data_IF_405253215355
#
_entry.id   IF_405253215355
#
_cell.length_a   1.000
_cell.length_b   1.000
_cell.length_c   1.000
_cell.angle_alpha   90.00
_cell.angle_beta   90.00
_cell.angle_gamma   90.00
#
_symmetry.space_group_name_H-M   'P 1'
#
loop_
_entity.id
_entity.type
_entity.pdbx_description
1 polymer ?
#
# COMPACT_ATOMS: atom_id res chain seq x y z
N UNK A 1 -18.08 -3.69 9.79
CA UNK A 1 -18.98 -4.59 11.21
C UNK A 1 -20.32 -4.73 11.17
N UNK A 2 -21.21 -3.44 11.22
CA UNK A 2 -22.07 -4.18 11.26
C UNK A 2 -23.05 -4.87 10.77
N UNK A 3 -22.51 -5.29 8.96
CA UNK A 3 -23.34 -6.01 8.21
C UNK A 3 -22.61 -7.67 8.68
N UNK A 4 -21.52 -7.69 9.83
CA UNK A 4 -21.14 -9.00 9.80
C UNK A 4 -22.26 -9.01 11.45
N UNK A 5 -22.19 -8.06 12.47
CA UNK A 5 -23.01 -8.17 13.70
C UNK A 5 -24.62 -8.37 12.98
N UNK A 6 -24.87 -7.97 12.31
CA UNK A 6 -26.82 -7.89 11.98
C UNK A 6 -26.79 -9.52 11.21
N UNK A 7 -25.97 -9.97 10.44
CA UNK A 7 -26.40 -11.31 9.28
C UNK A 7 -25.32 -12.27 10.62
N UNK A 8 -24.97 -11.82 11.37
CA UNK A 8 -24.54 -12.88 12.32
C UNK A 8 -25.63 -13.19 13.88
N UNK A 9 -26.74 -12.44 13.63
CA UNK A 9 -27.89 -13.24 13.97
C UNK A 9 -28.88 -14.15 13.05
N UNK A 10 -28.72 -14.45 12.12
CA UNK A 10 -28.90 -15.41 11.09
C UNK A 10 -28.16 -16.64 11.14
N UNK A 11 -26.60 -16.20 10.65
CA UNK A 11 -25.58 -16.97 10.70
C UNK A 11 -24.48 -16.42 11.09
N UNK A 12 -24.59 -16.83 12.88
CA UNK A 12 -23.49 -16.63 13.90
C UNK A 12 -21.71 -17.63 13.05
N UNK A 13 -22.04 -18.53 12.72
CA UNK A 13 -20.98 -19.31 12.91
C UNK A 13 -20.24 -18.65 11.47
N UNK A 14 -20.71 -17.83 10.23
CA UNK A 14 -20.03 -17.66 9.21
C UNK A 14 -18.89 -16.71 9.67
N UNK A 15 -19.20 -15.98 10.82
CA UNK A 15 -18.30 -14.89 11.01
C UNK A 15 -16.93 -15.58 11.61
N UNK A 16 -17.08 -16.86 12.03
CA UNK A 16 -16.09 -17.38 12.79
C UNK A 16 -15.19 -18.11 11.25
N UNK A 17 -15.90 -18.49 10.36
CA UNK A 17 -14.99 -19.02 8.94
C UNK A 17 -14.34 -18.15 8.53
N UNK A 18 -15.11 -17.07 7.81
CA UNK A 18 -14.85 -16.23 6.74
C UNK A 18 -13.94 -14.52 7.98
N UNK A 19 -12.66 -14.48 7.88
CA UNK A 19 -12.81 -13.54 8.34
C UNK A 19 -12.52 -11.91 7.61
N UNK A 20 -12.18 -12.10 6.48
CA UNK A 20 -12.20 -11.59 5.41
C UNK A 20 -13.98 -10.19 5.09
N UNK A 21 -13.64 -9.22 5.95
CA UNK A 21 -15.21 -8.42 5.28
C UNK A 21 -16.00 -8.17 3.97
N UNK A 22 -15.12 -8.95 2.96
CA UNK A 22 -15.37 -8.66 1.63
C UNK A 22 -16.01 -9.52 1.15
N UNK A 23 -15.27 -10.88 0.96
CA UNK A 23 -15.60 -12.26 1.34
C UNK A 23 -16.79 -12.21 1.89
N UNK A 24 -17.12 -11.78 3.06
CA UNK A 24 -18.43 -12.25 4.13
C UNK A 24 -19.37 -11.30 3.10
N UNK A 25 -19.11 -10.09 2.44
CA UNK A 25 -20.47 -9.32 2.25
C UNK A 25 -21.18 -9.95 0.92
N UNK A 26 -20.02 -10.61 0.11
CA UNK A 26 -20.28 -11.19 -1.46
C UNK A 26 -20.56 -12.69 -0.95
N UNK A 27 -20.56 -12.81 0.41
CA UNK A 27 -21.64 -14.55 0.66
C UNK A 27 -22.69 -14.00 1.01
N UNK A 28 -23.08 -12.79 2.28
CA UNK A 28 -24.47 -12.78 2.42
C UNK A 28 -25.39 -12.54 1.44
N UNK A 29 -24.90 -11.51 0.50
CA UNK A 29 -25.23 -11.44 -1.32
C UNK A 29 -25.66 -12.59 -1.76
N UNK A 30 -25.41 -13.95 -1.40
CA UNK A 30 -25.53 -15.12 -2.43
C UNK A 30 -26.55 -15.55 -1.57
N UNK A 31 -26.12 -15.68 -0.28
CA UNK A 31 -26.97 -16.90 0.47
C UNK A 31 -28.09 -16.37 0.74
N UNK A 32 -28.01 -15.38 1.06
CA UNK A 32 -29.84 -14.33 0.96
C UNK A 32 -30.22 -15.14 2.43
N UNK A 33 -31.39 -15.72 2.81
CA UNK A 33 -31.87 -15.89 3.51
C UNK A 33 -31.54 -18.17 3.26
N UNK A 34 -31.44 -18.52 4.28
CA UNK A 34 -30.62 -19.83 4.70
C UNK A 34 -31.55 -20.53 4.02
N UNK A 35 -32.71 -20.76 4.72
CA UNK A 35 -33.92 -21.68 3.93
C UNK A 35 -34.45 -21.78 2.66
N UNK A 36 -33.93 -21.25 2.11
CA UNK A 36 -34.12 -20.60 0.62
C UNK A 36 -33.28 -20.95 -0.22
N UNK A 37 -31.97 -21.39 0.98
CA UNK A 37 -30.62 -21.68 -0.31
C UNK A 37 -30.11 -22.81 -0.23
N UNK A 38 -29.86 -23.52 -1.93
CA UNK A 38 -29.26 -25.10 -1.49
C UNK A 38 -28.03 -24.63 -1.39
N UNK A 39 -27.14 -24.85 -0.93
CA UNK A 39 -25.84 -24.72 -0.12
C UNK A 39 -24.93 -25.90 -1.37
N UNK A 40 -26.05 -27.09 -1.79
CA UNK A 40 -24.92 -28.08 -2.26
C UNK A 40 -25.34 -27.55 -4.24
N UNK A 41 -26.21 -27.24 -4.34
CA UNK A 41 -25.96 -26.49 -6.22
C UNK A 41 -25.18 -25.25 -6.17
N UNK A 42 -25.03 -24.28 -5.09
CA UNK A 42 -24.33 -23.36 -5.29
C UNK A 42 -22.79 -23.26 -4.63
N UNK A 43 -22.65 -24.53 -4.55
CA UNK A 43 -20.67 -24.76 -4.23
C UNK A 43 -19.92 -24.23 -4.84
N UNK A 44 -20.11 -24.11 -6.07
CA UNK A 44 -19.32 -23.51 -7.31
C UNK A 44 -19.22 -22.38 -7.00
N UNK A 45 -20.10 -21.47 -6.83
CA UNK A 45 -20.42 -19.88 -6.97
C UNK A 45 -19.80 -19.60 -5.01
N UNK A 46 -19.95 -20.39 -4.45
CA UNK A 46 -19.23 -20.07 -2.88
C UNK A 46 -17.51 -20.53 -3.00
N UNK A 47 -17.02 -21.56 -3.63
CA UNK A 47 -15.42 -21.51 -4.13
C UNK A 47 -15.15 -20.61 -4.42
N UNK A 48 -15.70 -19.63 -5.61
CA UNK A 48 -15.41 -18.80 -6.12
C UNK A 48 -15.29 -17.86 -5.47
N UNK A 49 -15.77 -17.26 -4.31
CA UNK A 49 -15.82 -15.93 -3.52
C UNK A 49 -14.62 -16.42 -2.16
N UNK A 50 -14.93 -17.71 -1.82
CA UNK A 50 -13.92 -17.92 -0.26
C UNK A 50 -12.48 -18.59 -1.57
N UNK A 51 -12.09 -18.70 -2.33
CA UNK A 51 -11.64 -19.19 -3.28
C UNK A 51 -10.43 -20.68 -2.49
N UNK A 52 -11.26 -20.97 -1.37
CA UNK A 52 -11.03 -22.09 -0.79
C UNK A 52 -11.55 -23.11 -0.65
N UNK A 53 -11.42 -24.63 -1.21
CA UNK A 53 -12.09 -25.33 -0.97
C UNK A 53 -13.07 -25.63 0.40
N UNK A 54 -11.75 -25.78 1.20
CA UNK A 54 -11.85 -26.31 2.78
C UNK A 54 -12.50 -25.45 3.16
N UNK A 55 -12.64 -23.75 3.29
CA UNK A 55 -13.71 -23.10 4.01
C UNK A 55 -14.93 -23.75 3.67
N UNK A 56 -15.43 -23.11 1.87
CA UNK A 56 -16.70 -24.01 1.69
C UNK A 56 -16.98 -25.00 2.10
N UNK A 57 -16.19 -26.16 2.42
CA UNK A 57 -16.77 -27.39 2.82
C UNK A 57 -17.32 -26.93 4.28
N UNK A 58 -16.39 -26.52 5.18
CA UNK A 58 -17.03 -26.23 6.31
C UNK A 58 -18.04 -25.23 6.57
N UNK A 59 -18.27 -24.62 5.54
CA UNK A 59 -19.67 -23.14 5.29
C UNK A 59 -20.78 -24.10 5.21
N UNK A 60 -20.56 -25.48 4.61
CA UNK A 60 -21.56 -26.23 4.34
C UNK A 60 -22.27 -27.35 5.13
N UNK A 61 -20.90 -27.51 6.12
CA UNK A 61 -21.39 -28.32 7.51
C UNK A 61 -21.87 -27.75 8.28
N UNK A 62 -21.60 -26.55 8.55
CA UNK A 62 -21.99 -25.41 9.55
C UNK A 62 -23.57 -25.08 8.75
N UNK A 63 -24.02 -25.34 7.80
CA UNK A 63 -25.37 -24.53 7.47
C UNK A 63 -26.02 -25.39 7.76
N UNK A 64 -25.96 -26.90 7.79
CA UNK A 64 -26.52 -27.64 8.32
C UNK A 64 -26.67 -27.96 10.19
N UNK A 65 -25.94 -27.19 10.73
CA UNK A 65 -25.24 -27.20 11.89
C UNK A 65 -26.24 -26.19 12.70
N UNK A 66 -26.31 -25.03 11.78
CA UNK A 66 -26.33 -23.92 12.25
C UNK A 66 -27.94 -23.42 13.01
N UNK A 67 -27.86 -23.08 14.30
CA UNK A 67 -28.97 -22.65 14.63
C UNK A 67 -29.09 -21.04 15.05
N UNK A 68 -29.30 -20.49 13.77
CA UNK A 68 -29.88 -19.14 13.73
C UNK A 68 -31.27 -18.65 13.99
N UNK A 69 -31.57 -17.16 13.45
CA UNK A 69 -32.65 -16.99 13.85
C UNK A 69 -33.31 -16.35 12.08
N UNK A 70 -34.90 -16.84 12.30
CA UNK A 70 -35.14 -16.53 10.85
C UNK A 70 -34.79 -14.83 10.67
N UNK A 71 -35.04 -14.21 9.43
CA UNK A 71 -34.50 -13.12 9.19
C UNK A 71 -35.98 -12.31 8.36
N UNK A 72 -36.41 -11.47 8.69
CA UNK A 72 -37.74 -10.46 7.64
C UNK A 72 -37.01 -10.56 6.33
N UNK A 73 -37.66 -10.51 5.33
CA UNK A 73 -37.53 -9.49 3.80
C UNK A 73 -37.25 -8.43 3.67
N UNK A 74 -37.87 -7.56 4.79
CA UNK A 74 -37.47 -6.27 4.89
C UNK A 74 -35.89 -6.08 5.43
N UNK A 75 -35.44 -6.95 6.44
CA UNK A 75 -34.20 -6.68 7.29
C UNK A 75 -33.33 -7.23 6.32
N UNK A 76 -33.82 -8.31 5.04
CA UNK A 76 -32.96 -8.68 4.57
C UNK A 76 -32.12 -8.10 3.23
N UNK A 77 -33.45 -7.52 2.56
CA UNK A 77 -33.01 -6.39 1.58
C UNK A 77 -32.59 -5.13 2.08
N UNK A 78 -32.23 -4.75 3.41
CA UNK A 78 -31.43 -3.38 4.18
C UNK A 78 -30.10 -4.30 4.74
N UNK A 79 -29.97 -5.41 4.66
CA UNK A 79 -28.46 -5.70 4.79
C UNK A 79 -28.04 -6.59 3.56
N UNK A 80 -28.31 -6.48 2.02
CA UNK A 80 -28.32 -6.74 0.58
C UNK A 80 -27.85 -5.44 0.18
N UNK A 81 -28.37 -4.57 0.49
CA UNK A 81 -28.12 -2.66 -0.28
C UNK A 81 -27.09 -2.62 1.00
N UNK A 82 -26.44 -2.72 2.50
CA UNK A 82 -25.52 -2.10 2.55
C UNK A 82 -24.14 -3.11 2.51
N UNK A 83 -24.61 -4.30 2.34
CA UNK A 83 -23.20 -5.44 1.52
C UNK A 83 -22.81 -4.97 0.46
N UNK A 84 -24.24 -4.18 -1.35
CA UNK A 84 -23.71 -3.60 -1.63
C UNK A 84 -22.75 -2.38 -1.68
N UNK A 85 -23.00 -1.90 -1.07
CA UNK A 85 -22.43 -0.14 -0.30
C UNK A 85 -21.21 -0.64 -0.59
N UNK A 86 -21.12 -1.45 0.26
CA UNK A 86 -19.67 -1.73 1.05
C UNK A 86 -18.96 -2.54 -0.33
N UNK A 87 -19.21 -2.87 -0.69
CA UNK A 87 -18.79 -3.63 -2.27
C UNK A 87 -18.19 -3.13 -3.00
N UNK A 88 -19.41 -1.54 -3.48
CA UNK A 88 -19.09 -0.65 -4.44
C UNK A 88 -18.05 0.07 -3.74
N UNK A 89 -17.88 0.49 -2.62
CA UNK A 89 -16.52 1.39 -1.51
C UNK A 89 -15.48 0.93 -2.13
N UNK A 90 -15.33 -1.25 -2.07
CA UNK A 90 -14.27 -1.53 -1.86
C UNK A 90 -13.72 -1.16 -3.28
N UNK A 91 -14.46 -1.74 -4.52
CA UNK A 91 -14.43 -1.30 -5.37
C UNK A 91 -13.85 -0.26 -5.93
N UNK A 92 -14.22 1.20 -5.59
CA UNK A 92 -14.28 2.75 -5.82
C UNK A 92 -12.75 3.09 -5.08
N UNK A 93 -12.69 2.21 -4.05
CA UNK A 93 -10.96 2.00 -3.37
C UNK A 93 -9.97 1.59 -3.83
N UNK A 94 -10.15 0.47 -4.57
CA UNK A 94 -9.26 -0.43 -5.41
C UNK A 94 -8.68 0.64 -6.33
N UNK A 95 -9.82 1.14 -7.13
CA UNK A 95 -9.72 2.50 -8.47
C UNK A 95 -9.01 3.19 -8.36
N UNK A 96 -9.06 4.13 -6.59
CA UNK A 96 -8.49 5.01 -6.80
C UNK A 96 -6.75 4.62 -6.22
N UNK A 97 -6.80 2.92 -5.34
CA UNK A 97 -4.90 2.53 -5.60
C UNK A 97 -4.58 2.58 -6.79
N UNK A 98 -5.01 1.87 -7.57
CA UNK A 98 -4.91 2.26 -9.27
C UNK A 98 -4.37 3.51 -9.84
N UNK A 99 -5.35 4.08 -9.80
CA UNK A 99 -4.75 5.61 -9.86
C UNK A 99 -3.84 6.40 -9.31
N UNK A 100 -3.95 6.32 -8.15
CA UNK A 100 -2.29 6.91 -7.13
C UNK A 100 -1.23 6.18 -7.83
N UNK A 101 -1.40 4.61 -7.96
CA UNK A 101 -0.27 4.24 -8.50
C UNK A 101 0.67 4.15 -9.84
N UNK A 102 -0.32 4.49 -10.73
CA UNK A 102 0.14 5.40 -11.87
C UNK A 102 -0.07 6.38 -11.90
N UNK A 103 -0.44 7.67 -11.38
CA UNK A 103 -0.14 9.31 -10.90
C UNK A 103 0.96 9.06 -10.76
N UNK A 104 1.80 8.29 -9.64
CA UNK A 104 3.15 8.07 -8.91
C UNK A 104 4.23 7.87 -9.36
N UNK A 105 4.07 6.94 -10.56
CA UNK A 105 4.64 6.39 -11.34
C UNK A 105 5.15 7.32 -12.27
N UNK A 106 4.37 8.34 -12.72
CA UNK A 106 4.68 9.58 -13.59
C UNK A 106 5.27 10.58 -12.76
N UNK A 107 4.81 10.97 -11.65
CA UNK A 107 4.85 11.75 -10.96
C UNK A 107 6.56 11.24 -10.45
N UNK A 108 6.64 10.59 -9.62
CA UNK A 108 7.74 10.33 -8.51
C UNK A 108 8.06 8.86 -8.48
N UNK A 109 8.62 8.63 -9.31
CA UNK A 109 8.81 7.12 -9.74
C UNK A 109 9.86 6.54 -8.57
N UNK A 110 10.85 7.18 -8.25
CA UNK A 110 12.00 6.72 -6.60
C UNK A 110 11.30 7.01 -5.76
N UNK A 111 10.61 7.90 -5.49
CA UNK A 111 9.83 8.14 -3.88
C UNK A 111 8.66 7.21 -3.55
N UNK A 112 8.50 6.48 -4.91
CA UNK A 112 7.75 5.48 -4.93
C UNK A 112 7.85 4.56 -4.65
N UNK A 113 8.82 3.99 -5.24
CA UNK A 113 9.98 2.74 -4.75
C UNK A 113 10.51 2.61 -3.52
N UNK A 114 10.73 3.41 -2.94
CA UNK A 114 11.55 3.93 -1.93
C UNK A 114 10.67 3.42 -0.38
N UNK A 115 9.67 4.13 -0.19
CA UNK A 115 8.97 4.15 0.63
C UNK A 115 7.23 3.47 0.76
N UNK A 116 7.01 3.13 -0.69
CA UNK A 116 5.77 2.62 -1.32
C UNK A 116 4.15 3.75 -1.38
N UNK A 117 3.50 3.73 -2.37
CA UNK A 117 2.34 4.43 -2.76
C UNK A 117 1.68 5.27 -1.47
N UNK A 118 1.26 4.73 -0.34
CA UNK A 118 0.55 5.58 0.20
C UNK A 118 0.96 6.77 1.10
N UNK A 119 2.24 6.15 1.87
CA UNK A 119 3.59 7.26 2.58
C UNK A 119 3.74 8.14 1.72
N UNK A 120 4.61 7.75 0.21
CA UNK A 120 4.22 8.65 -0.45
C UNK A 120 3.29 9.81 -0.98
N UNK A 121 2.82 9.74 -1.04
CA UNK A 121 1.08 10.49 -1.16
C UNK A 121 0.80 10.84 -0.27
N UNK A 122 0.69 10.82 1.57
CA UNK A 122 0.78 11.67 2.09
C UNK A 122 1.96 12.74 2.51
N UNK A 123 2.92 12.38 2.35
CA UNK A 123 4.02 13.03 2.45
C UNK A 123 4.12 14.29 1.52
N UNK A 124 3.71 13.95 0.55
CA UNK A 124 3.20 14.99 -0.67
C UNK A 124 2.19 16.00 -0.26
N UNK A 125 1.12 15.26 -0.13
CA UNK A 125 -0.34 16.17 1.10
C UNK A 125 0.11 16.88 1.53
N UNK A 126 0.85 16.21 2.99
CA UNK A 126 1.23 17.09 3.76
C UNK A 126 1.83 18.12 3.24
N UNK A 127 3.05 17.64 2.69
CA UNK A 127 3.63 19.44 2.25
C UNK A 127 3.37 19.90 0.94
N UNK A 128 2.08 19.97 0.81
CA UNK A 128 0.76 20.25 -0.40
C UNK A 128 1.30 20.04 -1.88
N UNK A 129 3.02 19.78 -1.98
CA UNK A 129 3.54 20.24 -3.46
C UNK A 129 4.97 19.22 -3.51
N UNK A 130 4.98 18.40 -4.47
CA UNK A 130 6.49 17.81 -4.56
C UNK A 130 7.62 18.81 -4.47
N UNK A 131 7.32 19.83 -4.89
CA UNK A 131 8.54 20.73 -4.91
C UNK A 131 8.60 21.42 -3.39
N UNK A 132 7.46 21.81 -2.81
CA UNK A 132 8.00 22.23 -1.03
C UNK A 132 8.39 21.10 -0.58
N UNK A 133 8.05 19.46 -0.89
CA UNK A 133 8.62 18.13 -0.17
C UNK A 133 10.49 18.35 -0.76
N UNK A 134 10.93 18.76 -1.88
CA UNK A 134 12.11 18.66 -2.17
C UNK A 134 12.82 19.61 -1.36
N UNK A 135 12.16 20.96 -1.45
CA UNK A 135 12.46 22.37 -0.63
C UNK A 135 12.91 21.69 1.09
N UNK A 136 12.17 21.10 1.70
CA UNK A 136 12.33 20.83 3.27
C UNK A 136 13.25 20.22 3.21
N UNK A 137 13.94 20.30 4.75
CA UNK A 137 15.12 19.47 5.24
C UNK A 137 14.68 18.15 5.45
N UNK A 138 15.68 17.26 5.50
CA UNK A 138 15.21 16.07 6.06
C UNK A 138 14.81 16.11 7.48
N UNK A 139 15.36 16.87 8.50
CA UNK A 139 15.24 16.52 10.23
C UNK A 139 13.47 17.41 9.95
N UNK A 140 12.73 17.69 8.94
CA UNK A 140 11.35 18.73 9.17
C UNK A 140 10.89 17.49 8.34
N UNK A 141 11.21 16.56 7.35
CA UNK A 141 10.65 15.56 6.47
C UNK A 141 10.62 14.66 8.12
N UNK A 142 11.36 14.43 9.09
CA UNK A 142 11.69 12.96 10.22
C UNK A 142 10.21 13.74 11.30
N UNK A 143 9.90 14.87 11.19
CA UNK A 143 8.87 15.11 12.12
C UNK A 143 7.35 15.53 11.35
N UNK A 144 7.10 15.23 9.85
CA UNK A 144 6.27 15.55 9.22
C UNK A 144 4.35 14.83 10.18
N UNK A 145 3.81 15.40 10.60
CA UNK A 145 2.31 15.10 10.61
C UNK A 145 2.69 15.23 12.36
N UNK A 146 4.30 15.24 13.14
CA UNK A 146 3.94 15.61 14.74
C UNK A 146 4.64 16.64 15.07
N UNK A 147 4.19 17.96 14.51
CA UNK A 147 4.41 19.17 14.66
C UNK A 147 3.91 19.76 15.80
N UNK A 148 2.18 19.66 15.99
CA UNK A 148 1.88 19.88 17.53
C UNK A 148 2.96 19.36 18.26
N UNK A 149 2.88 17.93 17.90
CA UNK A 149 3.69 17.48 19.15
C UNK A 149 4.97 18.04 19.37
N UNK A 150 5.95 18.55 18.69
CA UNK A 150 7.18 19.09 18.55
C UNK A 150 6.61 20.35 19.30
N UNK A 151 5.95 21.39 19.10
CA UNK A 151 6.06 22.69 19.55
C UNK A 151 5.31 22.36 21.00
N UNK A 152 4.46 21.83 21.52
CA UNK A 152 4.03 21.62 22.63
C UNK A 152 5.08 20.89 23.48
N UNK A 153 6.45 20.26 23.19
CA UNK A 153 7.02 19.45 23.54
C UNK A 153 7.73 20.11 24.00
N UNK A 154 8.42 21.46 22.97
CA UNK A 154 9.49 22.26 22.97
C UNK A 154 8.83 23.74 24.16
N UNK A 155 7.51 24.11 23.97
CA UNK A 155 7.08 24.90 25.08
C UNK A 155 6.89 24.43 26.64
N UNK A 156 6.72 23.22 26.93
CA UNK A 156 6.90 22.53 27.92
C UNK A 156 8.70 22.05 28.35
N UNK A 157 9.56 21.61 27.68
CA UNK A 157 10.59 21.09 28.13
C UNK A 157 10.16 19.86 28.17
N UNK A 158 9.73 19.43 27.39
CA UNK A 158 8.94 17.65 27.29
C UNK A 158 10.12 17.12 26.48
N UNK A 159 10.13 15.81 26.15
CA UNK A 159 10.68 14.95 25.35
C UNK A 159 9.86 15.52 23.90
N UNK A 160 11.04 15.30 23.08
CA UNK A 160 10.40 16.08 21.47
C UNK A 160 9.95 14.49 20.90
N UNK A 161 9.19 14.37 20.12
CA UNK A 161 8.81 13.34 19.20
C UNK A 161 9.79 13.30 17.46
N UNK A 162 10.47 11.93 17.96
CA UNK A 162 11.92 10.91 16.70
C UNK A 162 10.68 11.24 15.24
N UNK A 163 9.79 10.95 15.23
CA UNK A 163 8.48 10.28 14.16
C UNK A 163 8.08 11.15 13.95
N UNK A 164 7.52 11.34 12.64
CA UNK A 164 5.93 12.01 12.51
C UNK A 164 5.48 10.49 11.42
N UNK A 165 4.50 10.99 10.31
CA UNK A 165 4.51 10.18 9.41
C UNK A 165 4.99 9.02 8.88
N UNK A 166 6.18 9.30 8.45
CA UNK A 166 7.39 7.96 8.36
C UNK A 166 7.36 7.04 9.16
N UNK A 167 6.85 7.08 10.75
CA UNK A 167 6.54 5.75 11.23
C UNK A 167 6.25 4.80 11.10
N UNK A 168 5.06 5.03 10.11
CA UNK A 168 4.14 4.21 9.33
C UNK A 168 5.01 3.54 8.30
N UNK A 169 6.44 3.28 7.94
CA UNK A 169 6.94 2.72 6.81
C UNK A 169 7.09 1.23 7.70
N UNK A 170 7.50 0.01 6.72
CA UNK A 170 7.91 -1.10 7.22
C UNK A 170 9.04 -1.20 7.88
N UNK A 171 9.99 -0.35 6.81
CA UNK A 171 11.32 -0.35 8.03
C UNK A 171 11.67 0.27 8.95
N UNK A 172 11.22 0.88 9.81
CA UNK A 172 11.04 1.41 10.84
C UNK A 172 10.11 0.39 11.76
N UNK A 173 9.41 -0.38 11.43
CA UNK A 173 8.49 -1.76 11.89
C UNK A 173 9.57 -2.33 12.41
N UNK A 174 10.02 -2.91 11.18
CA UNK A 174 11.38 -3.90 11.73
C UNK A 174 12.90 -4.06 12.69
N UNK A 175 12.63 -2.53 13.14
CA UNK A 175 13.98 -1.99 13.61
C UNK A 175 13.09 -2.46 15.31
N UNK A 176 14.04 -2.45 16.40
CA UNK A 176 14.37 -2.32 17.55
C UNK A 176 13.72 -0.93 18.39
N UNK A 177 13.00 -0.83 19.12
CA UNK A 177 12.33 0.22 20.03
C UNK A 177 13.44 1.46 20.03
N UNK A 178 14.66 1.13 20.61
CA UNK A 178 15.78 1.94 21.08
C UNK A 178 16.56 2.37 19.61
N UNK A 179 16.38 2.14 18.02
CA UNK A 179 17.19 2.13 16.92
C UNK A 179 16.04 2.92 16.36
N UNK A 180 14.76 3.08 16.89
CA UNK A 180 13.99 3.60 15.64
C UNK A 180 14.33 4.59 15.41
N UNK A 181 14.32 5.61 16.58
CA UNK A 181 14.79 7.01 16.32
C UNK A 181 16.41 7.24 15.21
N UNK A 182 17.05 6.72 14.94
CA UNK A 182 17.90 6.43 14.32
C UNK A 182 17.75 6.26 12.85
N UNK A 183 16.91 5.21 12.34
CA UNK A 183 16.28 4.51 11.54
C UNK A 183 15.48 5.70 10.62
N UNK A 184 14.61 5.97 12.04
CA UNK A 184 13.50 7.23 10.96
C UNK A 184 14.44 8.64 10.54
N UNK A 185 15.42 8.93 11.13
CA UNK A 185 16.52 9.90 10.58
C UNK A 185 17.63 9.59 9.26
N UNK A 186 17.86 8.60 8.77
CA UNK A 186 18.33 7.53 8.28
C UNK A 186 17.18 7.58 6.86
N UNK A 187 15.98 7.10 7.17
CA UNK A 187 14.99 7.08 6.05
C UNK A 187 14.77 8.23 5.67
N UNK A 188 14.50 9.38 6.61
CA UNK A 188 13.80 10.88 5.87
C UNK A 188 15.32 11.75 5.29
N UNK A 189 16.33 11.23 5.37
CA UNK A 189 17.85 11.45 4.86
C UNK A 189 17.11 11.33 3.37
N UNK A 190 17.10 9.91 3.00
CA UNK A 190 16.75 9.29 2.32
C UNK A 190 16.00 9.73 1.02
N UNK A 191 14.80 9.88 1.81
CA UNK A 191 13.54 10.12 1.31
C UNK A 191 13.71 11.68 0.70
N UNK A 192 14.75 12.57 1.58
CA UNK A 192 15.23 13.91 0.84
C UNK A 192 15.71 14.14 -0.63
N UNK A 193 16.21 13.17 -0.82
CA UNK A 193 17.29 12.97 -1.81
C UNK A 193 16.54 12.57 -2.72
N UNK A 194 15.58 11.40 -2.49
CA UNK A 194 15.05 10.70 -3.75
C UNK A 194 13.72 12.19 -4.29
N UNK A 195 13.21 12.45 -3.19
CA UNK A 195 12.51 13.48 -3.89
C UNK A 195 12.78 14.94 -4.55
N UNK A 196 14.24 15.14 -4.17
CA UNK A 196 14.81 16.25 -4.81
C UNK A 196 15.23 15.35 -6.26
N UNK A 197 15.41 14.72 -6.76
CA UNK A 197 16.06 13.69 -7.88
C UNK A 197 14.58 13.73 -8.51
N UNK A 198 13.64 13.52 -8.14
CA UNK A 198 12.23 13.02 -8.35
C UNK A 198 11.83 14.48 -9.50
N UNK A 199 12.14 15.86 -8.35
CA UNK A 199 11.51 16.74 -8.85
C UNK A 199 12.23 17.86 -9.76
N UNK A 200 13.63 17.41 -9.61
CA UNK A 200 14.92 17.88 -10.65
C UNK A 200 15.39 17.57 -11.55
N UNK A 201 15.24 16.31 -11.52
CA UNK A 201 15.20 15.20 -13.05
C UNK A 201 13.99 15.69 -13.85
N UNK A 202 15.13 15.46 -15.70
CA UNK A 202 14.15 16.23 -16.81
C UNK A 202 13.51 14.15 -16.99
N UNK A 203 14.69 13.43 -16.41
CA UNK A 203 13.60 12.06 -17.16
C UNK A 203 13.73 11.35 -15.87
N UNK A 204 12.57 11.30 -15.04
CA UNK A 204 12.07 10.42 -13.64
C UNK A 204 12.40 9.00 -13.70
N UNK A 205 13.47 8.14 -13.51
CA UNK A 205 13.44 6.45 -13.77
C UNK A 205 13.32 5.79 -12.45
N UNK A 206 13.03 4.74 -12.62
CA UNK A 206 13.12 4.17 -10.86
C UNK A 206 14.76 3.99 -10.01
N UNK A 207 15.74 3.86 -11.04
CA UNK A 207 16.64 3.54 -10.41
C UNK A 207 17.51 3.64 -9.13
N UNK A 208 17.49 5.22 -8.91
CA UNK A 208 17.68 5.90 -7.60
C UNK A 208 16.97 4.87 -6.53
N UNK A 209 15.45 4.90 -6.75
CA UNK A 209 14.64 4.56 -5.54
C UNK A 209 15.33 3.01 -5.50
N UNK A 210 15.31 2.00 -6.03
CA UNK A 210 15.72 0.55 -6.05
C UNK A 210 17.42 0.68 -5.34
N UNK A 211 18.00 0.95 -5.75
CA UNK A 211 19.49 1.03 -5.20
C UNK A 211 19.25 1.47 -3.30
N UNK A 212 18.80 2.56 -3.69
CA UNK A 212 18.38 3.23 -1.99
C UNK A 212 17.38 2.69 -1.02
N UNK A 213 17.13 1.76 -1.51
CA UNK A 213 15.74 0.48 -1.33
C UNK A 213 17.15 0.07 -0.43
N UNK A 214 17.87 -1.08 -1.28
CA UNK A 214 19.17 -1.54 -0.75
C UNK A 214 19.92 -1.30 0.05
N UNK A 215 20.10 -0.20 0.05
CA UNK A 215 20.89 0.96 0.78
C UNK A 215 20.42 0.83 2.77
N UNK A 216 19.06 1.30 2.45
CA UNK A 216 18.16 0.93 3.80
C UNK A 216 17.83 -0.44 4.59
N UNK A 217 18.05 -1.36 3.65
CA UNK A 217 18.12 -2.40 3.84
C UNK A 217 19.05 -3.07 4.87
N UNK A 218 20.38 -2.89 3.83
CA UNK A 218 21.50 -2.98 3.89
C UNK A 218 22.09 -2.48 5.46
N UNK A 219 21.33 -1.12 5.83
CA UNK A 219 21.46 -0.11 6.82
C UNK A 219 20.77 -1.07 8.24
N UNK A 220 19.43 -1.45 7.72
CA UNK A 220 19.07 -2.53 8.95
C UNK A 220 19.68 -3.80 9.69
N UNK A 221 20.40 -3.64 8.54
CA UNK A 221 21.34 -5.46 8.93
C UNK A 221 22.50 -5.18 9.72
N UNK A 222 22.70 -3.48 9.32
CA UNK A 222 24.13 -3.73 10.05
C UNK A 222 23.67 -2.40 11.48
N UNK A 223 22.09 -2.61 11.71
CA UNK A 223 21.76 -2.15 13.05
C UNK A 223 21.05 -3.47 13.62
N UNK A 224 21.18 -3.88 13.14
CA UNK A 224 20.62 -5.82 13.65
C UNK A 224 21.69 -6.63 13.95
N UNK A 225 22.83 -6.60 13.22
CA UNK A 225 23.77 -7.90 12.99
C UNK A 225 24.75 -7.29 13.28
N UNK A 226 25.37 -5.85 13.11
CA UNK A 226 26.56 -5.51 12.78
C UNK A 226 27.87 -5.45 11.82
N UNK A 227 26.69 -6.31 10.46
CA UNK A 227 27.24 -6.14 9.03
C UNK A 227 27.78 -5.05 8.90
N UNK A 228 28.77 -4.89 8.14
CA UNK A 228 29.64 -3.88 7.82
C UNK A 228 29.14 -3.15 6.48
N UNK A 229 28.95 -2.11 6.43
CA UNK A 229 27.98 -1.53 5.02
C UNK A 229 28.84 -1.10 4.21
N UNK A 230 28.60 -0.86 2.96
CA UNK A 230 29.35 -0.51 2.23
C UNK A 230 29.53 1.18 2.01
N UNK A 231 30.24 1.37 1.16
CA UNK A 231 30.15 3.14 1.14
C UNK A 231 28.97 3.84 0.38
N UNK A 232 28.88 5.25 0.77
CA UNK A 232 27.85 5.86 0.20
C UNK A 232 27.72 5.84 -1.46
N UNK A 233 29.36 6.47 -1.68
CA UNK A 233 29.70 6.39 -3.06
C UNK A 233 29.70 4.97 -3.89
N UNK A 234 29.26 4.09 -3.04
CA UNK A 234 29.41 2.87 -4.31
C UNK A 234 28.02 2.56 -4.41
N UNK A 235 26.89 2.52 -3.54
CA UNK A 235 25.69 2.88 -3.87
C UNK A 235 25.35 3.77 -5.11
N UNK A 236 25.72 5.31 -4.89
CA UNK A 236 25.69 6.09 -5.73
C UNK A 236 26.38 5.83 -7.13
N UNK A 237 26.86 5.50 -7.26
CA UNK A 237 28.25 4.99 -8.82
C UNK A 237 27.21 3.83 -9.19
N UNK A 238 26.44 2.94 -8.57
CA UNK A 238 25.94 2.23 -9.31
C UNK A 238 24.09 2.30 -9.60
N UNK A 239 23.88 3.18 -8.87
CA UNK A 239 22.75 4.21 -9.17
C UNK A 239 22.92 4.46 -10.46
N UNK A 240 23.77 5.26 -10.58
CA UNK A 240 24.46 6.39 -12.06
C UNK A 240 24.57 5.37 -13.06
N UNK A 241 25.48 4.42 -12.99
CA UNK A 241 25.77 3.28 -13.97
C UNK A 241 24.35 2.67 -14.70
N UNK A 242 23.03 2.35 -13.70
CA UNK A 242 21.96 1.66 -13.89
C UNK A 242 21.41 3.08 -14.84
N UNK A 243 21.21 4.06 -14.49
CA UNK A 243 20.67 5.32 -14.97
C UNK A 243 20.96 5.56 -15.99
N UNK A 244 22.42 5.15 -16.46
CA UNK A 244 22.77 5.59 -17.61
C UNK A 244 22.72 4.45 -18.92
N UNK A 245 22.53 3.27 -17.94
CA UNK A 245 22.09 2.37 -19.00
C UNK A 245 20.49 2.35 -19.39
N UNK A 246 20.09 2.92 -18.51
CA UNK A 246 18.24 2.89 -19.10
C UNK A 246 18.17 4.23 -19.53
N UNK A 247 18.69 5.23 -19.89
CA UNK A 247 18.93 6.28 -20.70
C UNK A 247 19.49 5.65 -22.61
N UNK A 248 20.51 5.02 -22.44
CA UNK A 248 21.15 4.09 -23.56
C UNK A 248 20.15 3.72 -24.53
N UNK A 249 19.06 2.80 -23.48
CA UNK A 249 17.84 1.77 -23.65
C UNK A 249 17.01 2.54 -24.35
N UNK A 250 16.61 3.41 -23.95
CA UNK A 250 15.43 4.42 -24.21
C UNK A 250 16.12 5.32 -25.35
N UNK A 251 17.45 5.69 -25.51
CA UNK A 251 17.48 6.52 -27.08
C UNK A 251 17.91 5.15 -28.19
N UNK A 252 18.19 3.53 -27.57
CA UNK A 252 18.14 2.85 -28.96
C UNK A 252 17.03 2.65 -29.19
N UNK A 253 15.65 2.71 -28.29
CA UNK A 253 14.33 2.43 -28.91
C UNK A 253 13.85 3.46 -29.34
N UNK A 254 14.05 4.32 -29.32
CA UNK A 254 13.16 5.57 -30.22
C UNK A 254 14.28 6.12 -31.71
N UNK A 255 15.39 5.79 -31.33
CA UNK A 255 16.57 5.32 -32.48
C UNK A 255 15.76 4.57 -34.10
N UNK A 256 15.06 3.17 -33.39
CA UNK A 256 15.06 2.30 -33.78
C UNK A 256 13.34 2.34 -34.49
N UNK A 257 12.48 3.19 -33.82
CA UNK A 257 11.15 3.43 -34.09
C UNK A 257 11.26 4.80 -34.89
N UNK A 258 12.10 5.65 -35.20
CA UNK A 258 12.11 6.48 -36.29
C UNK A 258 12.74 5.47 -37.60
N UNK A 259 13.10 4.82 -37.42
CA UNK A 259 13.87 3.94 -38.60
C UNK A 259 12.93 3.11 -38.83
N UNK A 260 12.15 2.33 -38.56
CA UNK A 260 10.94 1.77 -38.86
C UNK A 260 9.70 2.98 -39.90
N UNK A 261 9.60 4.11 -38.95
CA UNK A 261 8.79 5.31 -39.70
C UNK A 261 8.88 5.40 -40.95
N UNK A 262 10.45 5.42 -41.32
CA UNK A 262 11.13 6.03 -42.51
C UNK A 262 11.26 5.16 -43.29
N UNK A 263 11.16 3.90 -42.77
CA UNK A 263 10.92 2.71 -44.22
C UNK A 263 9.28 2.47 -44.23
N UNK A 264 8.73 2.86 -43.35
CA UNK A 264 7.10 3.08 -43.91
C UNK A 264 6.56 4.28 -45.09
N UNK A 265 7.46 5.67 -44.84
CA UNK A 265 7.12 6.58 -46.12
C UNK A 265 7.86 6.35 -47.04
N UNK A 266 8.44 5.58 -47.67
CA UNK A 266 9.55 4.66 -48.75
C UNK A 266 8.63 4.21 -49.75
N UNK A 267 7.89 3.30 -49.00
CA UNK A 267 6.90 2.41 -49.49
C UNK A 267 4.98 2.74 -49.98
#
# INVERSE_FOLDING_TARGET
MRVVEWYSWHFPELKNIVTDVIKYCKLVQLIGIKDKFDFDLNKDKITEITEDEEITEKIQKVSNLSVGQELSNEDLSNIVNFSNEIISLYNTRTLLWNYMDNKLNILAPNLKELVGNRLTSRLISHAGSLLNLAKSPCSSIQIFGAEKALFNSLKGNKRTPKFGIIYNSSYISKVPPKLKGKMSRYLSSKISIVTRIDTFSENPTNNYGVVLKKQLEDKILHMIKGVKLSKNIDYINTAEQLYNDTIERTRQELGDEQGKTDKKKKK
#
